data_IF_597491117657
#
_entry.id   IF_597491117657
#
_cell.length_a   1.000
_cell.length_b   1.000
_cell.length_c   1.000
_cell.angle_alpha   90.00
_cell.angle_beta   90.00
_cell.angle_gamma   90.00
#
_symmetry.space_group_name_H-M   'P 1'
#
loop_
_entity.id
_entity.type
_entity.pdbx_description
1 polymer ?
#
# COMPACT_ATOMS: atom_id res chain seq x y z
N UNK A 1 13.04 11.89 -21.13
CA UNK A 1 13.82 10.31 -20.61
C UNK A 1 12.76 9.52 -20.20
N UNK A 2 12.84 8.36 -21.29
CA UNK A 2 11.99 7.26 -21.00
C UNK A 2 12.96 6.33 -19.55
N UNK A 3 12.23 6.38 -18.20
CA UNK A 3 12.78 6.15 -17.76
C UNK A 3 12.16 4.61 -17.88
N UNK A 4 13.22 3.23 -18.07
CA UNK A 4 12.89 1.93 -17.75
C UNK A 4 11.98 1.36 -16.96
N UNK A 5 10.48 1.05 -17.30
CA UNK A 5 9.53 0.37 -16.40
C UNK A 5 10.08 -0.83 -15.11
N UNK A 6 11.34 -0.92 -15.56
CA UNK A 6 11.57 -2.15 -14.32
C UNK A 6 13.05 -1.15 -13.44
N UNK A 7 13.64 -0.27 -13.91
CA UNK A 7 13.81 0.68 -13.36
C UNK A 7 13.44 1.50 -12.16
N UNK A 8 11.94 2.08 -12.50
CA UNK A 8 11.22 2.80 -11.56
C UNK A 8 10.45 1.80 -10.79
N UNK A 9 10.31 0.76 -10.91
CA UNK A 9 10.12 -0.36 -10.10
C UNK A 9 10.95 -0.20 -8.89
N UNK A 10 12.08 -0.78 -9.19
CA UNK A 10 13.07 -1.34 -8.27
C UNK A 10 13.42 -0.04 -7.59
N UNK A 11 13.71 1.36 -8.24
CA UNK A 11 13.79 2.49 -7.59
C UNK A 11 12.93 2.90 -6.05
N UNK A 12 11.34 2.55 -6.63
CA UNK A 12 10.34 2.51 -5.95
C UNK A 12 10.28 1.82 -4.84
N UNK A 13 10.36 0.45 -5.19
CA UNK A 13 10.87 -1.04 -4.02
C UNK A 13 12.11 -0.33 -3.27
N UNK A 14 12.89 0.11 -3.27
CA UNK A 14 14.13 0.70 -2.35
C UNK A 14 13.67 1.85 -1.87
N UNK A 15 13.27 2.75 -2.09
CA UNK A 15 12.47 4.02 -1.15
C UNK A 15 11.68 3.39 -0.01
N UNK A 16 10.81 2.18 -0.80
CA UNK A 16 9.78 1.89 0.36
C UNK A 16 10.61 1.51 1.36
N UNK A 17 11.63 0.11 1.11
CA UNK A 17 12.46 -0.40 2.05
C UNK A 17 12.98 0.36 3.15
N UNK A 18 13.63 1.72 2.31
CA UNK A 18 14.22 2.86 3.13
C UNK A 18 12.80 3.72 4.17
N UNK A 19 11.94 3.76 3.53
CA UNK A 19 11.07 4.63 4.52
C UNK A 19 10.90 3.35 5.70
N UNK A 20 10.50 2.23 5.40
CA UNK A 20 10.19 1.38 6.68
C UNK A 20 11.46 1.04 7.29
N UNK A 21 12.22 0.97 7.21
CA UNK A 21 13.70 0.30 7.67
C UNK A 21 14.48 1.78 8.61
N UNK A 22 14.36 2.97 7.61
CA UNK A 22 14.68 4.02 8.13
C UNK A 22 14.14 4.81 9.22
N UNK A 23 12.87 4.57 8.93
CA UNK A 23 11.80 5.26 9.99
C UNK A 23 11.74 4.22 10.93
N UNK A 24 11.84 3.04 10.98
CA UNK A 24 12.09 2.19 12.49
C UNK A 24 13.51 2.68 13.22
N UNK A 25 14.85 2.85 12.26
CA UNK A 25 15.66 3.21 13.06
C UNK A 25 15.91 4.64 13.85
N UNK A 26 15.27 5.22 12.90
CA UNK A 26 15.21 6.68 14.01
C UNK A 26 13.80 6.62 15.03
N UNK A 27 12.94 5.67 14.71
CA UNK A 27 11.70 5.89 15.67
C UNK A 27 11.95 4.91 16.72
N UNK A 28 12.87 3.79 16.88
CA UNK A 28 13.70 3.74 17.66
C UNK A 28 14.36 4.14 18.99
N UNK A 29 15.66 4.96 17.73
CA UNK A 29 16.32 5.89 18.56
C UNK A 29 16.30 6.71 19.90
N UNK A 30 14.75 7.19 19.00
CA UNK A 30 13.64 8.34 19.63
C UNK A 30 13.44 7.71 20.95
N UNK A 31 12.67 6.42 21.38
CA UNK A 31 11.58 6.03 21.75
C UNK A 31 12.74 5.07 23.15
N UNK A 32 13.89 4.79 22.98
CA UNK A 32 15.21 4.42 23.64
C UNK A 32 14.75 4.65 25.35
N UNK A 33 14.34 5.41 25.49
CA UNK A 33 13.78 6.27 27.00
C UNK A 33 12.55 6.31 27.41
N UNK A 34 12.14 6.33 26.16
CA UNK A 34 10.29 6.23 26.04
C UNK A 34 9.85 5.49 27.07
N UNK A 35 9.36 6.07 28.38
CA UNK A 35 8.27 5.01 29.17
C UNK A 35 7.12 3.73 28.30
N UNK A 36 6.53 4.14 27.77
CA UNK A 36 5.92 3.45 26.70
C UNK A 36 6.35 2.26 26.42
N UNK A 37 7.38 2.81 25.26
CA UNK A 37 8.49 1.74 24.87
C UNK A 37 9.08 1.09 25.75
N UNK A 38 9.57 0.65 26.67
CA UNK A 38 9.83 -0.06 27.89
C UNK A 38 8.68 -0.83 28.60
N UNK A 39 7.60 -0.59 28.42
CA UNK A 39 6.32 -1.19 29.02
C UNK A 39 5.71 -2.72 28.50
N UNK A 40 5.92 -3.49 28.94
CA UNK A 40 5.93 -4.63 27.79
C UNK A 40 4.42 -4.71 27.71
N UNK A 41 3.41 -4.43 28.63
CA UNK A 41 2.08 -4.82 28.74
C UNK A 41 1.68 -3.91 26.69
N UNK A 42 2.53 -2.62 26.71
CA UNK A 42 2.44 -1.79 25.59
C UNK A 42 2.41 -2.89 24.10
N UNK A 43 3.89 -3.31 24.17
CA UNK A 43 4.27 -4.16 23.54
C UNK A 43 3.31 -5.49 22.98
N UNK A 44 2.82 -5.96 23.71
CA UNK A 44 1.86 -6.96 23.58
C UNK A 44 0.42 -6.10 22.65
N UNK A 45 0.20 -5.57 23.50
CA UNK A 45 -0.65 -4.89 22.74
C UNK A 45 -1.27 -4.55 21.28
N UNK A 46 0.24 -3.51 20.98
CA UNK A 46 0.51 -2.84 19.87
C UNK A 46 0.73 -4.39 18.67
N UNK A 47 1.78 -5.35 19.38
CA UNK A 47 2.15 -6.26 18.53
C UNK A 47 0.48 -7.49 18.00
N UNK A 48 -0.31 -7.44 18.64
CA UNK A 48 -1.55 -8.08 18.30
C UNK A 48 -2.34 -7.10 17.54
N UNK A 49 -2.19 -5.80 17.60
CA UNK A 49 -3.02 -4.59 16.28
C UNK A 49 -2.30 -5.11 15.13
N UNK A 50 -0.94 -4.68 15.13
CA UNK A 50 0.41 -4.64 14.60
C UNK A 50 0.10 -5.99 13.34
N UNK A 51 0.37 -7.41 14.30
CA UNK A 51 0.55 -8.64 13.18
C UNK A 51 -1.14 -8.46 12.47
N UNK A 52 -2.42 -8.14 13.12
CA UNK A 52 -3.61 -8.07 12.86
C UNK A 52 -4.23 -6.81 11.48
N UNK A 53 -3.38 -5.71 11.13
CA UNK A 53 -3.09 -4.69 10.31
C UNK A 53 -2.76 -5.40 9.19
N UNK A 54 -1.33 -6.03 9.49
CA UNK A 54 -0.41 -6.46 8.36
C UNK A 54 -0.91 -7.77 7.68
N UNK A 55 -1.58 -8.49 8.65
CA UNK A 55 -2.25 -9.58 7.81
C UNK A 55 -3.19 -9.09 6.78
N UNK A 56 -4.25 -8.11 7.18
CA UNK A 56 -4.73 -7.39 6.48
C UNK A 56 -4.37 -6.61 5.25
N UNK A 57 -3.11 -5.84 5.38
CA UNK A 57 -2.69 -5.77 4.48
C UNK A 57 -1.86 -6.55 3.30
N UNK A 58 -1.34 -7.51 3.49
CA UNK A 58 -1.31 -8.84 3.01
C UNK A 58 -1.83 -9.61 2.23
N UNK A 59 -3.43 -9.56 2.65
CA UNK A 59 -4.41 -9.77 1.94
C UNK A 59 -4.87 -9.02 1.29
N UNK A 60 -5.62 -7.70 1.14
CA UNK A 60 -5.82 -6.82 0.29
C UNK A 60 -4.71 -6.69 -0.90
N UNK A 61 -3.14 -6.67 -0.75
CA UNK A 61 -2.43 -6.54 -1.96
C UNK A 61 -2.34 -7.83 -2.52
N UNK A 62 -2.47 -9.14 -1.92
CA UNK A 62 -2.39 -10.23 -2.67
C UNK A 62 -3.92 -10.33 -3.45
N UNK A 63 -5.02 -10.18 -2.59
CA UNK A 63 -6.41 -10.37 -3.66
C UNK A 63 -6.60 -9.26 -4.75
N UNK A 64 -5.90 -7.77 -4.61
CA UNK A 64 -5.75 -7.02 -5.38
C UNK A 64 -4.52 -7.42 -6.43
N UNK A 65 -3.68 -8.03 -6.73
CA UNK A 65 -2.50 -8.85 -7.26
C UNK A 65 -3.27 -9.38 -7.77
N UNK A 66 -3.96 -10.40 -7.14
CA UNK A 66 -5.17 -11.81 -8.19
C UNK A 66 -5.49 -11.05 -9.00
N UNK A 67 -6.88 -10.68 -8.86
CA UNK A 67 -7.49 -9.67 -9.83
C UNK A 67 -6.95 -9.33 -10.84
N UNK A 68 -5.67 -8.50 -10.57
CA UNK A 68 -4.69 -7.87 -11.44
C UNK A 68 -4.30 -8.89 -12.32
N UNK A 69 -3.71 -9.86 -12.21
CA UNK A 69 -3.42 -10.94 -13.26
C UNK A 69 -4.08 -11.37 -14.64
N UNK A 70 -5.34 -11.20 -14.19
CA UNK A 70 -7.04 -10.92 -15.57
C UNK A 70 -6.71 -10.03 -16.65
N UNK A 71 -5.70 -9.26 -16.49
CA UNK A 71 -5.76 -7.91 -17.20
C UNK A 71 -4.11 -8.56 -18.03
N UNK A 72 -3.48 -9.41 -17.98
CA UNK A 72 -2.61 -9.66 -18.64
C UNK A 72 -2.98 -10.86 -19.69
N UNK A 73 -1.97 -10.44 -20.98
CA UNK A 73 -2.86 -11.26 -22.19
C UNK A 73 -1.37 -11.17 -22.60
N UNK A 74 -0.54 -11.90 -23.18
CA UNK A 74 1.04 -13.02 -23.51
C UNK A 74 1.87 -12.68 -22.77
N UNK A 75 3.31 -12.43 -22.94
CA UNK A 75 4.22 -12.83 -22.22
C UNK A 75 4.57 -11.29 -21.54
N UNK A 76 4.28 -11.18 -20.35
CA UNK A 76 4.47 -9.63 -20.19
C UNK A 76 5.01 -9.74 -18.66
N UNK A 77 5.74 -8.72 -18.15
CA UNK A 77 5.88 -8.79 -16.33
C UNK A 77 4.99 -8.84 -15.61
N UNK A 78 5.33 -9.10 -14.60
CA UNK A 78 4.63 -10.16 -13.70
C UNK A 78 4.09 -8.78 -12.91
N UNK A 79 4.68 -7.29 -12.98
CA UNK A 79 3.87 -6.23 -12.19
C UNK A 79 3.27 -5.27 -13.17
N UNK A 80 3.37 -5.97 -14.84
CA UNK A 80 2.67 -4.89 -15.95
C UNK A 80 1.25 -6.06 -16.34
N UNK A 81 0.30 -4.92 -16.89
CA UNK A 81 -1.07 -5.55 -17.45
C UNK A 81 -0.84 -4.47 -18.82
N UNK A 82 -1.68 -5.37 -19.93
CA UNK A 82 -1.81 -5.10 -21.08
C UNK A 82 -3.18 -4.21 -21.42
N UNK A 83 -4.21 -4.91 -20.56
CA UNK A 83 -5.39 -4.41 -20.76
C UNK A 83 -6.54 -4.22 -18.72
N UNK A 84 -7.17 -3.22 -19.54
CA UNK A 84 -7.45 -2.09 -18.07
C UNK A 84 -8.46 -3.25 -17.47
N UNK A 85 -7.98 -3.54 -15.85
CA UNK A 85 -8.98 -4.58 -15.17
C UNK A 85 -10.29 -3.85 -14.34
N UNK A 86 -11.56 -3.76 -14.80
CA UNK A 86 -12.16 -3.08 -14.50
C UNK A 86 -13.66 -4.18 -13.67
N UNK A 87 -13.35 -5.52 -13.29
CA UNK A 87 -14.01 -6.36 -12.85
C UNK A 87 -13.63 -6.29 -11.68
N UNK A 88 -14.11 -7.23 -10.19
CA UNK A 88 -13.66 -7.96 -9.15
C UNK A 88 -13.56 -6.39 -8.37
N UNK A 89 -12.56 -6.78 -7.18
CA UNK A 89 -12.31 -5.27 -6.52
C UNK A 89 -12.40 -4.27 -6.93
N UNK A 90 -11.63 -4.46 -8.66
CA UNK A 90 -11.15 -3.02 -9.37
C UNK A 90 -12.80 -2.59 -9.36
N UNK A 91 -13.68 -2.97 -9.58
CA UNK A 91 -15.17 -2.81 -9.66
C UNK A 91 -15.72 -1.79 -8.85
N UNK A 92 -14.80 -2.11 -7.40
CA UNK A 92 -15.20 -1.19 -6.74
C UNK A 92 -14.10 -0.27 -5.46
N UNK A 93 -12.62 -0.34 -6.26
CA UNK A 93 -11.91 1.07 -5.92
C UNK A 93 -10.86 0.65 -7.23
N UNK A 94 -9.97 1.60 -7.32
CA UNK A 94 -9.25 1.45 -8.37
C UNK A 94 -7.56 1.51 -8.18
N UNK A 95 -7.30 1.36 -6.85
CA UNK A 95 -6.10 1.07 -6.31
C UNK A 95 -6.21 0.22 -4.66
N UNK A 96 -6.69 -1.16 -5.14
CA UNK A 96 -6.94 -2.22 -3.87
C UNK A 96 -5.61 -2.60 -3.22
N UNK A 97 -4.41 -2.55 -4.32
CA UNK A 97 -3.19 -3.15 -3.88
C UNK A 97 -2.58 -1.87 -2.75
N UNK A 98 -3.02 -1.11 -3.51
CA UNK A 98 -2.38 0.59 -2.19
C UNK A 98 -3.27 0.27 -1.33
N UNK A 99 -4.19 -0.05 -0.88
CA UNK A 99 -4.63 0.40 0.23
C UNK A 99 -3.82 -0.85 1.21
N UNK A 100 -3.79 -1.70 0.32
CA UNK A 100 -2.69 -2.99 1.63
C UNK A 100 -1.09 -2.01 1.86
N UNK A 101 -1.24 -1.76 0.62
CA UNK A 101 0.23 -1.19 0.94
C UNK A 101 0.61 -0.12 1.64
N UNK A 102 -0.54 0.71 1.87
CA UNK A 102 -0.53 1.90 2.88
C UNK A 102 -0.99 1.93 4.47
N UNK A 103 -1.52 0.59 4.64
CA UNK A 103 -1.61 0.16 5.75
C UNK A 103 -0.39 -0.44 6.68
N UNK A 104 0.41 -0.79 5.78
CA UNK A 104 1.89 -1.70 6.16
C UNK A 104 3.02 -0.90 6.90
N UNK A 105 3.15 0.30 6.83
CA UNK A 105 3.55 1.15 7.83
C UNK A 105 3.21 1.02 9.36
N UNK A 106 2.04 1.41 9.52
CA UNK A 106 0.98 1.31 10.65
C UNK A 106 1.19 0.17 11.31
N UNK A 107 0.92 -1.56 10.55
CA UNK A 107 1.33 -2.80 11.03
C UNK A 107 2.57 -2.93 11.42
N UNK A 108 3.85 -2.40 10.90
CA UNK A 108 5.01 -2.18 11.14
C UNK A 108 5.36 -1.41 11.96
N UNK A 109 4.92 -0.30 12.57
CA UNK A 109 5.16 0.47 13.73
C UNK A 109 4.38 -0.21 14.76
N UNK A 110 3.28 -0.43 14.60
CA UNK A 110 2.72 -1.05 15.84
C UNK A 110 3.21 -3.00 16.33
N UNK A 111 3.66 -3.26 15.52
CA UNK A 111 4.66 -4.46 15.71
C UNK A 111 5.78 -4.47 16.10
N UNK A 112 6.47 -3.19 16.10
CA UNK A 112 7.47 -2.49 16.78
C UNK A 112 7.37 -1.93 17.62
N UNK A 113 6.11 -1.31 18.02
CA UNK A 113 5.58 -1.29 19.42
C UNK A 113 6.28 0.60 19.74
N UNK A 114 6.43 0.89 18.66
CA UNK A 114 7.37 2.05 18.77
C UNK A 114 6.02 3.70 18.94
N UNK A 115 5.90 4.07 19.73
CA UNK A 115 5.24 5.07 19.67
C UNK A 115 5.12 6.48 18.67
N UNK A 116 6.18 6.76 18.40
CA UNK A 116 6.90 8.01 17.69
C UNK A 116 6.66 7.05 16.27
N UNK A 117 7.26 5.85 16.09
CA UNK A 117 6.83 5.61 14.47
C UNK A 117 4.91 5.99 14.32
N UNK A 118 4.12 5.03 15.59
CA UNK A 118 2.81 4.94 15.49
C UNK A 118 1.77 5.81 14.82
N UNK A 119 2.79 7.02 15.70
CA UNK A 119 2.11 8.82 15.96
C UNK A 119 2.63 9.90 14.85
N UNK A 120 3.60 9.57 14.40
CA UNK A 120 4.34 10.50 13.73
C UNK A 120 4.93 9.70 11.90
N UNK A 121 5.89 8.83 11.88
CA UNK A 121 6.29 8.27 11.42
C UNK A 121 5.41 7.25 10.35
N UNK A 122 5.14 6.78 10.76
CA UNK A 122 3.85 5.77 10.11
C UNK A 122 2.79 6.50 9.21
N UNK A 123 1.92 7.79 9.69
CA UNK A 123 1.09 8.60 9.08
C UNK A 123 1.67 9.11 7.88
N UNK A 124 3.25 9.56 8.31
CA UNK A 124 3.96 10.54 7.07
C UNK A 124 4.10 9.37 6.22
N UNK A 125 4.46 8.66 6.18
CA UNK A 125 4.90 7.43 5.29
C UNK A 125 3.00 7.05 4.54
N UNK A 126 2.27 6.85 5.24
CA UNK A 126 1.05 6.42 4.50
C UNK A 126 0.55 7.49 3.53
N UNK A 127 0.83 9.02 4.09
CA UNK A 127 0.45 9.78 3.25
C UNK A 127 1.30 10.05 1.91
N UNK A 128 2.74 9.63 2.02
CA UNK A 128 3.62 9.66 1.15
C UNK A 128 2.86 8.75 0.28
N UNK A 129 2.80 7.64 0.45
CA UNK A 129 2.53 6.36 -0.33
C UNK A 129 1.33 7.08 -1.10
N UNK A 130 0.21 7.35 -0.74
CA UNK A 130 -0.94 8.03 -1.27
C UNK A 130 -0.34 9.33 -2.32
N UNK A 131 0.46 10.09 -1.95
CA UNK A 131 0.75 11.15 -2.58
C UNK A 131 1.10 10.84 -3.89
N UNK A 132 2.62 9.68 -3.54
CA UNK A 132 3.17 8.96 -4.87
C UNK A 132 2.56 8.08 -5.49
N UNK A 133 1.12 7.37 -5.81
CA UNK A 133 0.29 7.17 -6.45
C UNK A 133 -0.39 7.62 -7.03
N UNK A 134 -0.82 8.68 -6.49
CA UNK A 134 -1.84 9.99 -7.08
C UNK A 134 -1.22 10.53 -7.96
N UNK A 135 0.18 10.99 -7.48
CA UNK A 135 1.04 11.61 -8.51
C UNK A 135 2.00 10.83 -9.83
N UNK A 136 2.20 9.64 -9.59
CA UNK A 136 2.85 8.58 -10.81
C UNK A 136 2.21 7.56 -11.44
N UNK A 137 1.65 6.90 -10.54
CA UNK A 137 0.37 5.92 -10.75
C UNK A 137 -0.24 6.56 -11.30
N UNK A 138 -1.91 7.10 -11.40
CA UNK A 138 -2.83 7.71 -11.93
C UNK A 138 -2.15 8.50 -13.16
N UNK A 139 -0.86 9.30 -13.80
CA UNK A 139 -0.79 9.18 -14.34
C UNK A 139 -0.51 8.06 -15.73
N UNK A 140 0.74 7.76 -15.44
CA UNK A 140 0.52 6.30 -15.78
C UNK A 140 -0.08 5.77 -16.65
N UNK A 141 -0.95 5.08 -15.44
CA UNK A 141 -2.62 4.57 -16.01
C UNK A 141 -3.31 5.16 -17.08
N UNK A 142 -3.55 6.50 -17.18
CA UNK A 142 -3.94 7.50 -17.51
C UNK A 142 -3.41 7.64 -18.94
N UNK A 143 -2.19 7.87 -19.66
CA UNK A 143 -1.20 7.74 -20.47
C UNK A 143 -1.49 6.51 -20.91
N UNK A 144 -1.44 5.00 -20.51
CA UNK A 144 -1.39 3.66 -20.62
C UNK A 144 -3.04 3.49 -21.19
N UNK A 145 -4.39 4.00 -20.97
CA UNK A 145 -5.26 3.46 -21.49
C UNK A 145 -6.41 4.28 -21.80
N UNK A 146 -6.06 5.74 -21.94
CA UNK A 146 -6.19 6.95 -21.94
C UNK A 146 -7.90 6.89 -21.78
N UNK A 147 -8.49 7.39 -23.35
CA UNK A 147 -10.18 6.92 -22.38
C UNK A 147 -10.90 6.16 -22.16
N UNK A 148 -10.92 5.02 -22.08
CA UNK A 148 -10.82 3.98 -21.39
C UNK A 148 -10.71 3.90 -19.66
N UNK A 149 -9.73 4.59 -19.21
CA UNK A 149 -9.28 4.63 -17.60
C UNK A 149 -9.84 6.09 -17.50
N UNK A 150 -10.31 7.09 -18.34
CA UNK A 150 -11.18 8.14 -18.07
C UNK A 150 -12.53 7.88 -17.56
N UNK A 151 -13.14 6.94 -18.68
CA UNK A 151 -14.73 6.53 -18.31
C UNK A 151 -14.45 5.75 -16.94
N UNK A 152 -13.48 4.55 -16.77
CA UNK A 152 -13.80 3.97 -15.50
C UNK A 152 -12.90 4.91 -14.14
N UNK A 153 -12.37 5.96 -14.39
CA UNK A 153 -12.04 6.24 -13.52
C UNK A 153 -13.39 7.24 -12.67
N UNK A 154 -14.06 7.99 -13.44
CA UNK A 154 -15.43 8.86 -13.23
C UNK A 154 -16.11 7.86 -12.63
N UNK A 155 -16.35 6.55 -12.44
CA UNK A 155 -17.39 5.55 -11.63
C UNK A 155 -16.85 5.00 -10.53
N UNK A 156 -15.86 4.89 -10.44
CA UNK A 156 -15.03 4.08 -9.38
C UNK A 156 -14.45 5.03 -8.57
N UNK A 157 -14.09 5.31 -7.26
CA UNK A 157 -13.12 5.54 -6.52
C UNK A 157 -11.46 5.38 -6.09
N UNK A 158 -10.63 6.38 -6.31
CA UNK A 158 -9.42 5.27 -5.82
C UNK A 158 -9.33 4.44 -4.78
N UNK A 159 -10.12 4.86 -4.07
CA UNK A 159 -10.25 3.84 -2.45
C UNK A 159 -11.89 3.80 -2.46
N UNK A 160 -12.41 2.11 -1.69
CA UNK A 160 -13.80 2.61 -1.16
C UNK A 160 -13.41 2.03 0.07
N UNK A 161 -14.52 2.25 1.57
CA UNK A 161 -14.80 1.89 2.80
C UNK A 161 -15.93 1.33 2.80
N UNK A 162 -16.78 1.08 1.47
CA UNK A 162 -17.84 0.31 1.30
C UNK A 162 -17.65 -1.15 2.28
N UNK A 163 -18.56 -1.31 2.79
CA UNK A 163 -18.29 -2.90 3.49
C UNK A 163 -18.38 -4.13 2.78
N UNK A 164 -18.81 -4.24 1.63
CA UNK A 164 -19.28 -5.21 0.72
C UNK A 164 -17.51 -5.08 -0.15
N UNK A 165 -17.10 -3.98 -0.55
CA UNK A 165 -15.94 -3.67 -1.06
C UNK A 165 -14.74 -4.25 0.22
N UNK A 166 -14.50 -3.98 1.16
CA UNK A 166 -14.11 -4.20 1.85
C UNK A 166 -14.12 -6.10 2.22
N UNK A 167 -14.83 -6.16 2.52
CA UNK A 167 -15.42 -7.69 2.36
C UNK A 167 -14.61 -8.58 0.89
N UNK A 168 -14.95 -8.01 -0.48
CA UNK A 168 -14.26 -8.50 -1.40
C UNK A 168 -12.72 -8.45 -1.56
N UNK A 169 -12.26 -7.54 -0.84
CA UNK A 169 -10.94 -7.25 -0.69
C UNK A 169 -10.30 -8.31 -0.05
N UNK A 170 -10.57 -8.95 1.03
CA UNK A 170 -9.93 -9.04 1.94
C UNK A 170 -10.60 -11.04 2.06
N UNK A 171 -11.66 -11.12 1.46
CA UNK A 171 -12.28 -12.43 1.10
C UNK A 171 -12.47 -13.00 0.00
#
# INVERSE_FOLDING_TARGET
>A
MKINTSASVVIRILLWLLMLFGGAWYSIAKDINNPYFQTISFHIVTAIFGAFITFLAFRASANGGKELTKGRVGDIPRLETNRLVTTGIYSCMRHPMLFGLTLLPLGWALLLGSPTFITMVAPLEMIFIIVMVLIFEEREVKGKFGKEYKSYSAKVPMVSFRLECLKRLLF
#
